data_IF_617258266826
#
_entry.id   IF_617258266826
#
_cell.length_a   1.000
_cell.length_b   1.000
_cell.length_c   1.000
_cell.angle_alpha   90.00
_cell.angle_beta   90.00
_cell.angle_gamma   90.00
#
_symmetry.space_group_name_H-M   'P 1'
#
loop_
_entity.id
_entity.type
_entity.pdbx_description
1 polymer ?
#
# COMPACT_ATOMS: atom_id res chain seq x y z
N UNK A 1 12.30 -35.87 -64.47
CA UNK A 1 11.16 -36.22 -64.21
C UNK A 1 11.08 -35.91 -62.87
N UNK A 2 11.09 -34.95 -62.16
CA UNK A 2 9.87 -33.81 -61.48
C UNK A 2 10.08 -33.62 -59.91
N UNK A 3 11.47 -33.87 -59.47
CA UNK A 3 11.32 -33.89 -57.49
C UNK A 3 12.76 -32.75 -57.64
N UNK A 4 13.71 -31.93 -58.60
CA UNK A 4 14.72 -31.45 -57.94
C UNK A 4 14.75 -29.91 -58.33
N UNK A 5 13.38 -29.57 -58.74
CA UNK A 5 13.27 -27.91 -59.22
C UNK A 5 12.14 -27.37 -57.86
N UNK A 6 11.11 -28.46 -57.49
CA UNK A 6 10.34 -27.72 -56.54
C UNK A 6 11.35 -27.29 -54.99
N UNK A 7 12.26 -28.11 -54.60
CA UNK A 7 12.79 -28.28 -53.47
C UNK A 7 13.94 -27.14 -53.75
N UNK A 8 14.33 -26.52 -54.69
CA UNK A 8 15.01 -25.21 -55.01
C UNK A 8 14.28 -23.78 -55.22
N UNK A 9 13.55 -24.12 -55.15
CA UNK A 9 12.35 -22.87 -55.30
C UNK A 9 11.47 -22.58 -53.86
N UNK A 10 11.62 -23.66 -53.08
CA UNK A 10 11.07 -23.58 -51.68
C UNK A 10 12.49 -23.23 -50.63
N UNK A 11 13.64 -23.86 -50.90
CA UNK A 11 14.42 -23.28 -50.36
C UNK A 11 14.92 -21.10 -50.56
N UNK A 12 14.91 -20.77 -52.04
CA UNK A 12 14.89 -19.61 -52.07
C UNK A 12 13.64 -18.53 -51.92
N UNK A 13 12.88 -19.38 -51.60
CA UNK A 13 10.99 -18.74 -51.07
C UNK A 13 12.04 -18.34 -49.13
N UNK A 14 11.92 -19.24 -48.70
CA UNK A 14 12.70 -19.39 -47.05
C UNK A 14 13.78 -18.86 -46.83
N UNK A 15 14.69 -18.68 -48.20
CA UNK A 15 15.55 -17.11 -47.95
C UNK A 15 15.21 -15.79 -47.86
N UNK A 16 14.03 -15.38 -48.72
CA UNK A 16 13.93 -13.75 -49.29
C UNK A 16 13.15 -13.86 -47.91
N UNK A 17 12.61 -14.15 -47.28
CA UNK A 17 12.11 -13.97 -46.09
C UNK A 17 12.63 -13.57 -44.73
N UNK A 18 13.63 -14.06 -44.67
CA UNK A 18 14.72 -14.30 -43.82
C UNK A 18 15.69 -13.14 -44.43
N UNK A 19 15.78 -11.79 -45.39
CA UNK A 19 16.48 -11.05 -45.87
C UNK A 19 15.73 -9.59 -46.15
N UNK A 20 14.63 -9.51 -45.42
CA UNK A 20 13.79 -8.51 -45.23
C UNK A 20 13.67 -7.79 -44.82
N UNK A 21 14.11 -7.90 -43.50
CA UNK A 21 14.06 -7.09 -41.67
C UNK A 21 15.53 -6.07 -42.17
N UNK A 22 15.05 -4.28 -42.93
CA UNK A 22 15.77 -3.57 -42.78
C UNK A 22 16.40 -3.86 -41.18
N UNK A 23 18.54 -3.11 -41.36
CA UNK A 23 18.73 -3.34 -39.82
C UNK A 23 18.33 -2.20 -39.34
N UNK A 24 16.72 -1.37 -40.03
CA UNK A 24 16.06 -0.18 -38.78
C UNK A 24 14.85 -1.08 -38.61
N UNK A 25 14.50 -2.03 -39.17
CA UNK A 25 13.48 -2.74 -38.30
C UNK A 25 13.80 -3.79 -37.26
N UNK A 26 15.23 -4.09 -37.29
CA UNK A 26 15.71 -5.29 -36.52
C UNK A 26 16.16 -4.27 -35.02
N UNK A 27 16.72 -3.07 -35.60
CA UNK A 27 17.11 -2.21 -34.40
C UNK A 27 15.36 -1.48 -33.89
N UNK A 28 14.43 -1.53 -34.10
CA UNK A 28 13.31 -0.99 -33.74
C UNK A 28 12.61 -2.26 -32.88
N UNK A 29 12.93 -3.68 -33.55
CA UNK A 29 12.21 -4.65 -32.59
C UNK A 29 13.12 -4.73 -31.40
N UNK A 30 14.57 -4.59 -31.62
CA UNK A 30 15.24 -4.66 -29.95
C UNK A 30 15.03 -3.63 -28.97
N UNK A 31 15.11 -2.31 -29.45
CA UNK A 31 13.95 -1.48 -28.73
C UNK A 31 13.11 -1.66 -27.94
N UNK A 32 11.86 -1.88 -28.55
CA UNK A 32 10.65 -2.36 -28.38
C UNK A 32 10.92 -3.91 -27.40
N UNK A 33 11.58 -4.75 -27.40
CA UNK A 33 11.74 -5.62 -26.72
C UNK A 33 12.91 -5.09 -25.33
N UNK A 34 13.38 -4.20 -25.22
CA UNK A 34 14.24 -3.96 -24.72
C UNK A 34 13.00 -2.80 -23.71
N UNK A 35 12.59 -2.00 -24.24
CA UNK A 35 11.65 -1.37 -23.47
C UNK A 35 10.41 -2.12 -22.66
N UNK A 36 10.24 -3.32 -23.09
CA UNK A 36 9.36 -4.23 -22.77
C UNK A 36 9.76 -4.77 -21.82
N UNK A 37 11.37 -5.13 -21.42
CA UNK A 37 12.03 -5.21 -19.98
C UNK A 37 12.33 -4.22 -19.12
N UNK A 38 11.74 -3.06 -19.30
CA UNK A 38 11.73 -2.02 -18.36
C UNK A 38 10.70 -2.49 -17.35
N UNK A 39 10.66 -2.59 -15.90
CA UNK A 39 10.06 -2.63 -14.51
C UNK A 39 9.30 -1.00 -14.62
N UNK A 40 8.09 -1.23 -14.62
CA UNK A 40 7.19 -0.26 -14.80
C UNK A 40 7.38 0.34 -12.88
N UNK A 41 7.70 1.27 -12.68
CA UNK A 41 8.07 1.76 -11.52
C UNK A 41 6.00 1.88 -11.39
N UNK A 42 5.71 1.32 -9.85
CA UNK A 42 4.65 1.45 -9.51
C UNK A 42 4.41 2.63 -8.57
N UNK A 43 3.48 3.27 -9.22
CA UNK A 43 3.10 4.59 -8.62
C UNK A 43 1.96 4.53 -7.80
N UNK A 44 1.83 4.35 -6.34
CA UNK A 44 1.15 4.68 -5.39
C UNK A 44 0.39 5.46 -4.98
N UNK A 45 -1.09 5.43 -4.61
CA UNK A 45 -1.93 6.44 -4.09
C UNK A 45 -1.91 6.47 -2.79
N UNK A 46 -2.54 7.77 -2.47
CA UNK A 46 -2.86 8.20 -1.07
C UNK A 46 -4.20 7.70 -0.91
N UNK A 47 -4.69 7.72 0.69
CA UNK A 47 -6.10 7.76 0.91
C UNK A 47 -6.85 8.63 0.00
N UNK A 48 -6.89 10.37 -0.32
CA UNK A 48 -7.19 11.12 -1.15
C UNK A 48 -7.26 10.51 -2.29
N UNK A 49 -6.74 9.80 -2.88
CA UNK A 49 -6.70 9.38 -4.30
C UNK A 49 -5.71 9.84 -5.20
N UNK A 50 -4.99 11.13 -4.79
CA UNK A 50 -3.57 11.24 -5.11
C UNK A 50 -2.21 10.78 -5.60
N UNK A 51 -1.36 10.87 -5.99
CA UNK A 51 -0.08 10.29 -5.59
C UNK A 51 0.47 10.50 -4.34
N UNK A 52 0.67 9.45 -3.89
CA UNK A 52 1.32 8.95 -2.28
C UNK A 52 3.08 10.10 -2.17
N UNK A 53 2.56 11.01 -1.20
CA UNK A 53 3.67 11.72 -0.60
C UNK A 53 4.55 11.03 0.54
N UNK A 54 5.83 11.72 0.75
CA UNK A 54 6.34 11.29 1.63
C UNK A 54 5.85 10.95 3.08
N UNK A 55 6.02 10.19 4.18
CA UNK A 55 5.52 10.57 5.14
C UNK A 55 6.69 11.08 5.93
N UNK A 56 8.14 10.96 5.93
CA UNK A 56 9.26 11.84 6.69
C UNK A 56 9.85 12.83 5.20
N UNK A 57 10.37 13.91 6.10
CA UNK A 57 11.02 14.67 5.26
C UNK A 57 12.55 15.10 5.85
N UNK A 58 13.32 16.25 5.65
CA UNK A 58 14.31 16.69 6.11
C UNK A 58 14.30 17.13 7.50
N UNK A 59 15.22 16.46 8.33
CA UNK A 59 15.43 16.76 9.73
C UNK A 59 14.41 15.52 10.59
N UNK A 60 13.75 14.53 9.67
CA UNK A 60 13.27 13.56 10.27
C UNK A 60 13.77 12.65 10.34
N UNK A 61 13.44 11.52 11.11
CA UNK A 61 14.05 9.83 10.94
C UNK A 61 13.76 9.39 9.58
N UNK A 62 13.99 8.79 8.92
CA UNK A 62 13.83 8.60 7.37
C UNK A 62 12.49 6.64 7.80
N UNK A 63 11.54 7.15 7.61
CA UNK A 63 10.23 5.55 8.13
C UNK A 63 10.24 4.89 6.67
N UNK A 64 9.40 4.18 6.46
CA UNK A 64 8.80 3.64 5.59
C UNK A 64 9.39 1.83 5.85
N UNK A 65 8.62 0.71 5.15
CA UNK A 65 9.44 -0.53 5.14
C UNK A 65 10.85 -0.69 4.45
N UNK A 66 10.70 -0.14 3.48
CA UNK A 66 12.00 -0.05 2.79
C UNK A 66 12.96 0.88 3.72
N UNK A 67 12.96 1.89 4.64
CA UNK A 67 13.78 3.23 4.52
C UNK A 67 13.63 3.97 3.26
N UNK A 68 12.81 3.98 2.85
CA UNK A 68 12.50 4.99 2.09
C UNK A 68 11.84 6.55 1.79
N UNK A 69 11.17 6.92 3.19
CA UNK A 69 10.24 7.63 3.50
C UNK A 69 9.02 7.53 3.47
N UNK A 70 8.59 6.60 2.78
CA UNK A 70 6.91 6.55 2.17
C UNK A 70 6.46 5.02 2.72
N UNK A 71 5.30 4.89 3.11
CA UNK A 71 4.48 3.65 3.39
C UNK A 71 3.88 2.92 2.06
N UNK A 72 4.84 2.66 1.28
CA UNK A 72 4.31 2.18 0.31
C UNK A 72 4.14 0.29 0.55
N UNK A 73 3.24 -0.34 -0.55
CA UNK A 73 3.21 -1.47 -0.63
C UNK A 73 4.40 -2.52 -0.71
N UNK A 74 4.59 -3.60 -0.46
CA UNK A 74 5.88 -4.52 -0.33
C UNK A 74 5.38 -5.52 -0.12
N UNK A 75 5.50 -6.84 -1.02
CA UNK A 75 5.27 -8.21 -0.64
C UNK A 75 5.41 -8.55 0.52
N UNK A 76 6.88 -8.29 0.65
CA UNK A 76 7.35 -9.43 2.15
C UNK A 76 7.14 -8.59 3.10
N UNK A 77 6.14 -7.34 3.09
CA UNK A 77 5.38 -6.44 4.36
C UNK A 77 4.71 -7.09 5.12
N UNK A 78 4.53 -8.39 6.12
CA UNK A 78 3.79 -8.59 6.74
C UNK A 78 2.88 -7.74 7.40
N UNK A 79 3.28 -7.05 7.42
CA UNK A 79 2.57 -6.12 8.67
C UNK A 79 1.74 -4.51 7.98
N UNK A 80 2.38 -4.29 6.47
CA UNK A 80 1.50 -3.14 5.69
C UNK A 80 1.40 -2.18 6.58
N UNK A 81 3.19 -2.01 6.37
CA UNK A 81 3.29 -0.33 7.22
C UNK A 81 2.86 0.90 6.38
N UNK A 82 1.53 0.69 6.02
CA UNK A 82 0.80 1.85 4.97
C UNK A 82 0.41 3.07 5.58
N UNK A 83 0.19 3.29 7.18
CA UNK A 83 -0.48 4.42 7.64
C UNK A 83 0.54 5.31 8.52
N UNK A 84 0.40 6.49 7.49
CA UNK A 84 1.53 7.77 8.09
C UNK A 84 0.88 8.75 9.39
N UNK A 85 1.64 8.61 10.55
CA UNK A 85 0.95 9.14 12.00
C UNK A 85 1.90 9.90 12.20
N UNK A 86 1.37 11.08 12.60
CA UNK A 86 2.26 12.43 13.33
C UNK A 86 2.39 11.73 15.02
N UNK A 87 3.88 11.36 15.07
CA UNK A 87 3.71 11.04 16.50
C UNK A 87 4.43 11.98 17.39
N UNK A 88 4.64 13.30 16.76
CA UNK A 88 5.14 14.83 17.24
C UNK A 88 3.67 15.54 17.84
N UNK A 89 2.44 14.95 16.97
CA UNK A 89 1.73 15.40 17.44
C UNK A 89 1.38 15.63 18.55
N UNK A 90 0.48 16.55 19.24
CA UNK A 90 0.37 16.52 20.96
C UNK A 90 -1.63 16.36 21.40
N UNK A 91 -1.87 15.85 20.05
CA UNK A 91 -3.02 15.21 20.00
C UNK A 91 -3.20 13.87 20.75
N UNK A 92 -4.54 13.50 20.95
CA UNK A 92 -4.59 12.33 22.04
C UNK A 92 -3.47 11.68 22.53
N UNK A 93 -3.34 10.00 22.55
CA UNK A 93 -2.20 9.49 23.69
C UNK A 93 -1.13 9.24 22.47
N UNK A 94 0.32 9.05 23.32
CA UNK A 94 1.13 8.52 22.27
C UNK A 94 0.76 7.15 21.63
N UNK A 95 1.44 6.70 20.48
CA UNK A 95 1.20 5.34 19.91
C UNK A 95 2.17 4.07 20.47
N UNK A 96 3.28 4.56 20.77
CA UNK A 96 3.92 3.34 21.31
C UNK A 96 3.20 3.06 22.68
N UNK A 97 2.93 4.31 23.78
CA UNK A 97 2.55 3.92 24.87
C UNK A 97 1.02 2.69 24.82
N UNK A 98 0.18 3.27 24.24
CA UNK A 98 -1.05 3.31 23.72
C UNK A 98 -0.72 1.38 23.00
N UNK A 99 -0.08 0.90 22.46
CA UNK A 99 0.22 -0.12 21.92
C UNK A 99 0.99 -0.92 22.68
N UNK A 100 1.57 -0.52 23.77
CA UNK A 100 2.33 -1.45 24.57
C UNK A 100 3.70 -1.87 24.04
N UNK A 101 4.17 -1.02 22.54
CA UNK A 101 5.61 -0.95 22.74
C UNK A 101 6.52 -0.44 23.37
N UNK A 102 8.08 -0.58 22.93
CA UNK A 102 9.30 0.04 23.14
C UNK A 102 9.12 1.59 23.04
N UNK A 103 9.52 2.31 24.07
CA UNK A 103 9.14 3.81 23.35
C UNK A 103 9.88 4.24 22.38
N UNK A 104 10.60 3.60 21.08
CA UNK A 104 10.75 4.42 19.87
C UNK A 104 10.31 5.54 19.25
N UNK A 105 8.73 6.07 19.64
CA UNK A 105 8.58 6.86 18.97
C UNK A 105 8.95 8.14 19.75
N UNK A 106 9.82 7.99 20.58
CA UNK A 106 10.77 9.36 21.43
C UNK A 106 11.60 9.15 20.70
N UNK A 107 12.59 8.45 20.08
CA UNK A 107 13.83 8.11 19.80
C UNK A 107 14.64 8.73 18.61
N UNK A 108 15.92 8.88 18.27
CA UNK A 108 16.48 9.02 17.24
C UNK A 108 16.85 8.11 16.26
N UNK A 109 16.57 8.17 15.02
CA UNK A 109 17.02 7.30 13.87
C UNK A 109 17.38 8.24 13.06
N UNK A 110 18.15 7.65 11.80
CA UNK A 110 18.99 8.04 10.64
C UNK A 110 17.99 8.83 9.88
N UNK A 111 18.40 9.84 9.68
CA UNK A 111 17.80 11.13 9.13
C UNK A 111 17.27 10.75 7.97
N UNK A 112 16.80 10.99 7.46
CA UNK A 112 15.65 11.22 6.03
C UNK A 112 16.69 11.55 5.08
N UNK A 113 17.08 12.75 5.09
CA UNK A 113 18.33 13.34 3.86
C UNK A 113 19.98 12.61 3.89
N UNK A 114 19.98 12.38 5.64
CA UNK A 114 21.58 11.65 5.54
C UNK A 114 21.42 10.56 6.49
N UNK A 115 21.07 9.58 5.92
CA UNK A 115 21.21 7.87 7.10
C UNK A 115 22.49 8.14 7.84
N UNK A 116 23.72 8.76 8.14
CA UNK A 116 24.52 8.90 9.38
C UNK A 116 24.64 9.94 10.25
N UNK A 117 23.53 10.60 9.91
CA UNK A 117 23.06 11.46 11.32
C UNK A 117 22.08 10.79 11.70
N UNK A 118 21.44 11.44 12.96
CA UNK A 118 20.60 11.23 13.97
C UNK A 118 19.45 11.96 13.82
N UNK A 119 18.15 11.84 13.51
CA UNK A 119 16.99 12.81 13.38
C UNK A 119 15.85 12.42 14.77
N UNK A 120 15.32 13.32 15.08
CA UNK A 120 13.88 12.53 15.89
C UNK A 120 13.14 11.79 14.64
N UNK A 121 12.08 10.60 15.58
CA UNK A 121 11.36 10.44 15.34
C UNK A 121 9.86 11.27 14.99
N UNK A 122 9.41 11.77 13.80
CA UNK A 122 8.45 12.42 13.84
C UNK A 122 7.30 12.07 13.61
N UNK A 123 7.32 11.45 11.91
CA UNK A 123 6.18 10.86 11.02
C UNK A 123 6.56 9.73 11.01
N UNK A 124 6.25 8.33 11.03
CA UNK A 124 6.05 7.43 10.93
C UNK A 124 5.32 6.36 10.02
N UNK A 125 5.36 5.44 9.31
CA UNK A 125 4.56 4.29 8.38
C UNK A 125 4.49 3.29 9.39
N UNK A 126 3.30 3.09 10.13
CA UNK A 126 2.93 1.90 10.99
C UNK A 126 1.97 0.82 10.52
N UNK A 127 1.82 -0.14 11.12
CA UNK A 127 1.45 -1.05 10.22
C UNK A 127 0.01 -1.06 10.75
N UNK A 128 -1.01 -1.75 9.48
CA UNK A 128 -2.44 -1.59 9.61
C UNK A 128 -3.24 -2.20 10.96
N UNK A 129 -2.70 -3.21 11.21
CA UNK A 129 -2.98 -3.78 12.30
C UNK A 129 -2.93 -3.29 13.69
N UNK A 130 -1.61 -2.37 13.45
CA UNK A 130 -0.98 -1.76 14.95
C UNK A 130 -1.83 -0.76 15.06
N UNK A 131 -2.47 0.07 14.13
CA UNK A 131 -2.78 1.16 13.90
C UNK A 131 -4.25 1.18 14.37
N UNK A 132 -5.44 -0.09 14.11
CA UNK A 132 -6.16 -0.30 14.84
C UNK A 132 -6.16 -0.68 16.02
N UNK A 133 -5.20 -1.77 16.32
CA UNK A 133 -4.67 -1.91 17.84
C UNK A 133 -4.78 -0.26 18.66
N UNK A 134 -4.37 0.23 18.37
CA UNK A 134 -4.18 2.27 18.41
C UNK A 134 -5.23 2.73 18.55
N UNK A 135 -6.33 2.49 17.36
CA UNK A 135 -7.26 3.35 18.00
C UNK A 135 -8.60 2.67 18.97
N UNK A 136 -8.73 1.24 18.96
CA UNK A 136 -9.36 0.50 19.83
C UNK A 136 -8.78 0.77 21.23
N UNK A 137 -7.04 0.93 21.42
CA UNK A 137 -6.96 0.56 22.65
C UNK A 137 -6.97 2.29 23.32
N UNK A 138 -6.37 3.09 22.78
CA UNK A 138 -6.64 4.20 22.88
C UNK A 138 -8.07 5.16 23.41
N UNK A 139 -9.28 4.33 22.81
CA UNK A 139 -10.33 4.75 23.43
C UNK A 139 -11.15 5.11 22.48
N UNK A 140 -10.74 5.53 20.91
CA UNK A 140 -10.97 5.78 19.90
C UNK A 140 -10.60 7.17 19.24
N UNK A 141 -11.16 7.19 17.41
CA UNK A 141 -10.59 7.81 17.01
C UNK A 141 -10.02 8.88 17.64
N UNK A 142 -10.77 9.95 18.19
CA UNK A 142 -10.41 11.12 18.81
C UNK A 142 -9.04 11.56 19.45
N UNK A 143 -8.89 10.32 20.34
CA UNK A 143 -7.47 10.07 21.12
C UNK A 143 -6.15 9.66 20.76
N UNK A 144 -6.49 9.81 19.73
CA UNK A 144 -4.78 8.91 18.64
C UNK A 144 -4.51 10.26 18.40
N UNK A 145 -3.31 10.22 18.11
CA UNK A 145 -2.37 10.99 17.31
C UNK A 145 -2.73 11.68 15.52
N UNK A 146 -2.43 12.86 15.18
CA UNK A 146 -2.58 13.04 13.92
C UNK A 146 -2.11 11.85 12.74
N UNK A 147 -3.13 11.61 11.73
CA UNK A 147 -2.72 11.34 10.47
C UNK A 147 -2.39 11.56 9.38
N UNK A 148 -1.47 11.53 8.63
CA UNK A 148 -0.81 12.43 7.63
C UNK A 148 -1.38 11.51 6.32
N UNK A 149 -2.68 12.08 5.76
CA UNK A 149 -3.45 11.87 4.82
C UNK A 149 -2.56 11.91 3.38
N UNK A 150 -2.04 12.22 3.41
CA UNK A 150 -1.24 12.73 1.74
C UNK A 150 -0.38 11.87 2.05
N UNK A 151 0.05 11.14 2.98
CA UNK A 151 1.20 10.16 2.63
C UNK A 151 0.33 8.53 3.32
N UNK A 152 -0.68 8.77 3.68
CA UNK A 152 -1.00 7.39 4.03
C UNK A 152 -1.79 6.65 3.00
N UNK A 153 -1.18 5.69 2.63
CA UNK A 153 -1.46 4.37 1.49
C UNK A 153 -2.89 4.52 1.02
N UNK A 154 -3.32 4.10 0.20
CA UNK A 154 -5.14 4.15 -0.53
C UNK A 154 -4.80 2.40 -0.01
N UNK A 155 -3.94 1.33 -0.35
CA UNK A 155 -4.24 0.28 0.22
C UNK A 155 -4.53 0.23 1.63
N UNK A 156 -4.07 0.57 2.57
CA UNK A 156 -4.79 0.84 3.88
C UNK A 156 -6.74 0.45 4.12
N UNK A 157 -6.75 1.65 3.13
CA UNK A 157 -8.20 1.92 3.10
C UNK A 157 -8.90 0.92 2.57
N UNK A 158 -8.32 0.47 1.10
CA UNK A 158 -9.07 -0.91 0.91
C UNK A 158 -8.94 -2.35 1.51
N UNK A 159 -8.24 -2.35 2.16
CA UNK A 159 -7.45 -3.36 3.01
C UNK A 159 -8.58 -3.49 4.04
N UNK A 160 -9.09 -2.41 4.53
CA UNK A 160 -10.22 -2.13 5.99
C UNK A 160 -10.96 -1.90 5.27
N UNK A 161 -11.87 -1.58 4.20
CA UNK A 161 -13.02 -1.71 3.80
C UNK A 161 -13.37 -3.43 3.08
N UNK A 162 -12.33 -4.08 2.74
CA UNK A 162 -12.65 -5.42 2.54
C UNK A 162 -12.95 -6.30 3.63
N UNK A 163 -12.85 -6.01 4.81
CA UNK A 163 -12.21 -6.30 6.71
C UNK A 163 -13.37 -5.99 7.37
N UNK A 164 -13.85 -4.84 7.44
CA UNK A 164 -14.41 -4.01 7.88
C UNK A 164 -15.71 -4.71 8.51
N UNK A 165 -16.57 -5.94 7.77
CA UNK A 165 -17.92 -6.32 7.69
C UNK A 165 -17.56 -7.88 8.87
N UNK A 166 -16.27 -8.07 8.85
CA UNK A 166 -15.69 -9.44 9.83
C UNK A 166 -14.98 -9.16 11.17
N UNK A 167 -14.90 -7.84 11.19
CA UNK A 167 -14.00 -7.18 12.40
C UNK A 167 -14.12 -5.66 12.76
N UNK A 168 -14.88 -5.90 13.72
CA UNK A 168 -15.11 -4.20 14.27
C UNK A 168 -14.12 -3.27 14.75
N UNK A 169 -13.24 -4.08 15.02
CA UNK A 169 -12.07 -3.61 15.16
C UNK A 169 -11.41 -2.98 13.99
N UNK A 170 -10.89 -3.38 12.70
CA UNK A 170 -11.34 -2.68 10.99
C UNK A 170 -11.99 -1.94 11.24
N UNK A 171 -13.70 -2.29 11.19
CA UNK A 171 -14.14 -1.16 11.36
C UNK A 171 -14.37 0.25 11.78
N UNK A 172 -13.87 0.11 13.03
CA UNK A 172 -13.30 1.40 13.99
C UNK A 172 -12.41 1.84 13.08
N UNK A 173 -11.29 1.65 12.22
CA UNK A 173 -10.11 1.89 11.90
C UNK A 173 -10.58 2.73 10.47
N UNK A 174 -11.29 2.05 9.81
CA UNK A 174 -11.70 2.55 8.85
C UNK A 174 -12.41 3.54 8.44
N UNK A 175 -13.92 3.97 9.36
CA UNK A 175 -13.94 5.09 9.68
C UNK A 175 -13.24 6.00 10.38
N UNK A 176 -12.19 5.96 11.12
CA UNK A 176 -11.68 6.85 11.30
C UNK A 176 -10.44 7.28 10.22
N UNK A 177 -10.20 6.87 9.38
CA UNK A 177 -9.74 7.10 8.10
C UNK A 177 -10.32 7.78 7.18
N UNK A 178 -11.66 7.51 7.26
CA UNK A 178 -12.93 8.28 6.26
C UNK A 178 -13.16 9.47 7.00
N UNK A 179 -13.10 9.47 8.12
CA UNK A 179 -13.27 10.70 9.13
C UNK A 179 -12.27 11.74 9.03
N UNK A 180 -11.26 10.99 9.35
CA UNK A 180 -10.19 12.24 9.67
C UNK A 180 -9.75 12.81 8.75
N UNK A 181 -9.63 11.87 7.26
CA UNK A 181 -9.02 11.97 6.11
C UNK A 181 -10.02 12.56 5.40
N UNK A 182 -11.51 12.67 5.34
CA UNK A 182 -12.24 12.98 4.69
C UNK A 182 -12.33 12.28 3.16
N UNK A 183 -12.00 11.03 3.21
CA UNK A 183 -11.89 10.27 2.18
C UNK A 183 -13.17 10.47 1.23
N UNK A 184 -13.07 10.51 -0.15
CA UNK A 184 -13.98 10.58 -1.12
C UNK A 184 -14.67 9.40 -1.15
N UNK A 185 -16.31 9.28 -0.57
CA UNK A 185 -16.97 8.41 -0.55
C UNK A 185 -17.39 8.04 -2.01
N UNK A 186 -17.44 6.77 -2.48
CA UNK A 186 -17.62 6.28 -3.95
C UNK A 186 -18.75 5.95 -3.99
N UNK A 187 -19.60 7.14 -3.63
CA UNK A 187 -21.24 7.06 -3.59
C UNK A 187 -21.18 8.26 -5.04
N UNK A 188 -20.97 8.31 -6.09
CA UNK A 188 -21.59 8.82 -7.29
C UNK A 188 -20.93 8.83 -8.78
N UNK A 189 -21.36 7.04 -9.05
CA UNK A 189 -21.77 6.54 -10.48
C UNK A 189 -22.79 6.23 -10.73
N UNK A 190 -23.91 7.45 -10.65
CA UNK A 190 -25.30 6.47 -11.40
C UNK A 190 -25.20 5.46 -12.43
N UNK A 191 -25.66 4.43 -12.12
CA UNK A 191 -26.17 3.28 -13.06
C UNK A 191 -26.79 2.32 -12.35
N UNK A 192 -28.47 2.53 -12.91
CA UNK A 192 -29.44 1.58 -12.29
C UNK A 192 -29.18 0.68 -13.22
N UNK A 193 -29.59 -0.40 -12.21
CA UNK A 193 -30.40 -1.66 -12.48
C UNK A 193 -30.90 -2.40 -11.12
N UNK A 194 -31.88 -3.11 -10.73
CA UNK A 194 -32.16 -3.51 -9.56
C UNK A 194 -32.21 -4.94 -9.11
N UNK A 195 -31.89 -5.80 -8.31
CA UNK A 195 -31.94 -7.06 -8.58
C UNK A 195 -32.20 -7.10 -6.80
N UNK A 196 -33.60 -8.25 -6.71
CA UNK A 196 -34.80 -8.39 -5.91
C UNK A 196 -33.81 -9.86 -4.62
N UNK A 197 -34.36 -9.35 -3.15
CA UNK A 197 -34.57 -9.85 -2.65
C UNK A 197 -33.86 -10.77 -1.63
N UNK A 198 -33.60 -11.26 -0.58
CA UNK A 198 -33.24 -13.04 -0.10
C UNK A 198 -32.67 -12.84 1.22
N UNK A 199 -33.83 -12.55 2.01
CA UNK A 199 -34.02 -12.52 3.56
C UNK A 199 -32.97 -14.24 4.32
N UNK A 200 -32.17 -13.68 5.12
CA UNK A 200 -31.65 -14.64 6.38
C UNK A 200 -31.23 -13.89 7.47
N UNK A 201 -31.87 -14.57 8.56
CA UNK A 201 -32.43 -14.20 9.66
C UNK A 201 -30.64 -14.20 11.04
N UNK A 202 -30.46 -13.49 11.80
CA UNK A 202 -29.06 -13.48 12.53
C UNK A 202 -28.95 -14.46 13.56
N UNK A 203 -27.85 -14.93 13.19
CA UNK A 203 -27.13 -15.81 14.85
C UNK A 203 -26.82 -14.75 16.21
N UNK A 204 -27.42 -15.27 16.85
CA UNK A 204 -27.48 -14.88 18.54
C UNK A 204 -25.97 -14.99 18.74
N UNK A 205 -25.78 -13.72 19.99
CA UNK A 205 -24.26 -13.14 20.22
C UNK A 205 -23.56 -14.59 21.28
N UNK A 206 -22.84 -14.74 21.48
CA UNK A 206 -21.62 -15.52 22.25
C UNK A 206 -20.58 -14.75 22.27
N UNK A 207 -20.36 -13.36 23.39
CA UNK A 207 -18.94 -13.48 23.96
C UNK A 207 -18.07 -14.56 24.13
N UNK A 208 -16.76 -14.24 23.34
CA UNK A 208 -15.65 -14.87 23.68
C UNK A 208 -14.07 -13.87 22.70
N UNK A 209 -13.61 -13.05 23.84
CA UNK A 209 -12.36 -12.60 23.86
C UNK A 209 -11.65 -13.38 22.88
N UNK A 210 -11.76 -12.79 21.04
CA UNK A 210 -10.77 -13.03 20.57
C UNK A 210 -9.63 -11.92 20.05
N UNK A 211 -9.07 -11.27 20.57
CA UNK A 211 -8.30 -10.21 20.14
C UNK A 211 -6.87 -10.98 19.13
N UNK A 212 -7.28 -10.49 17.46
CA UNK A 212 -6.46 -10.96 16.94
C UNK A 212 -4.76 -11.00 17.11
N UNK A 213 -4.44 -11.81 16.87
CA UNK A 213 -2.87 -12.39 16.90
C UNK A 213 -2.38 -10.99 15.87
N UNK A 214 -1.48 -9.94 16.53
CA UNK A 214 -1.00 -9.12 16.14
C UNK A 214 0.26 -9.71 15.80
N UNK A 215 0.61 -9.43 14.27
CA UNK A 215 1.76 -10.13 13.54
C UNK A 215 3.33 -9.16 14.12
N UNK A 216 3.79 -10.12 14.41
CA UNK A 216 5.20 -9.90 15.03
C UNK A 216 6.10 -8.89 14.13
N UNK A 217 5.75 -8.86 13.20
CA UNK A 217 5.99 -8.04 12.51
C UNK A 217 6.00 -6.30 12.49
N UNK A 218 4.50 -6.48 13.26
CA UNK A 218 4.03 -5.40 13.95
C UNK A 218 4.50 -5.08 15.58
N UNK A 219 5.26 -5.67 16.12
CA UNK A 219 5.46 -5.23 17.13
C UNK A 219 6.53 -4.75 16.97
N UNK A 220 7.69 -4.31 16.40
CA UNK A 220 8.71 -3.71 16.25
C UNK A 220 8.97 -2.66 15.24
N UNK A 221 7.72 -2.32 14.71
CA UNK A 221 7.75 -0.80 13.50
C UNK A 221 7.94 0.14 14.11
#
# INVERSE_FOLDING_TARGET
MFMDKEITEKLKKKSFILQKASPSTILLLLFALICALIPKAESYTNVLGTALESCSGPGMARTGFMRDGHCTEVHDDRGSHHICIDLSSTSGWNFCSVTGQPNWCESSMGCHENYSQQCPVEHWCVCQWAFASYIQNAGGCDQIQDIVCEATNMVALTAYESQASSSPHVAQALDCLKSRCAVPSTHSVEGDQPVENGQQNPPQLSSSDNAPVVPSSCLNS
#
